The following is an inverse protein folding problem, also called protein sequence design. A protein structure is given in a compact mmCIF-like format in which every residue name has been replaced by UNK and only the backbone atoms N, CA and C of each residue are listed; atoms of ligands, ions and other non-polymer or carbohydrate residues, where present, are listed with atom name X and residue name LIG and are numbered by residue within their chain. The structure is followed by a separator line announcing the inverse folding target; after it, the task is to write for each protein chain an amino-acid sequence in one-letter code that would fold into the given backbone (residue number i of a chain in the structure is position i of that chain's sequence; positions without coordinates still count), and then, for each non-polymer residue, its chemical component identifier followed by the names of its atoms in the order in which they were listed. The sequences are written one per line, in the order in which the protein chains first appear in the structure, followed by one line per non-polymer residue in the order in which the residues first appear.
data_IF_977994913061
#
_entry.id   IF_977994913061
#
_cell.length_a   1.000
_cell.length_b   1.000
_cell.length_c   1.000
_cell.angle_alpha   90.00
_cell.angle_beta   90.00
_cell.angle_gamma   90.00
#
_symmetry.space_group_name_H-M   'P 1'
#
loop_
_entity.id
_entity.type
_entity.pdbx_description
1 polymer ?
#
# COMPACT_ATOMS: atom_id res chain seq x y z
N UNK A 1 17.27 -36.69 -1.40
CA UNK A 1 16.10 -36.79 -0.99
C UNK A 1 16.42 -35.17 -0.83
N UNK A 2 15.27 -34.00 -1.52
CA UNK A 2 15.53 -32.55 -1.65
C UNK A 2 15.22 -31.63 -0.74
N UNK A 3 15.64 -30.90 -0.26
CA UNK A 3 15.28 -29.84 1.00
C UNK A 3 14.44 -29.19 -0.17
N UNK A 4 13.60 -29.32 -1.02
CA UNK A 4 13.12 -28.20 -2.08
C UNK A 4 11.50 -28.13 -1.48
N UNK A 5 10.63 -29.16 -0.47
CA UNK A 5 9.16 -29.08 -0.99
C UNK A 5 9.07 -28.46 0.69
N UNK A 6 9.42 -27.60 1.60
CA UNK A 6 9.32 -26.73 2.55
C UNK A 6 9.22 -25.44 2.77
N UNK A 7 9.96 -24.81 1.77
CA UNK A 7 9.44 -23.52 1.27
C UNK A 7 8.37 -23.29 0.94
N UNK A 8 7.62 -23.80 -0.17
CA UNK A 8 6.52 -23.40 -1.14
C UNK A 8 5.11 -23.59 0.06
N UNK A 9 4.92 -24.34 0.81
CA UNK A 9 4.47 -24.16 1.88
C UNK A 9 4.07 -22.74 3.09
N UNK A 10 5.33 -22.25 3.01
CA UNK A 10 5.30 -21.05 4.04
C UNK A 10 4.64 -19.45 3.22
N UNK A 11 5.36 -19.55 1.72
CA UNK A 11 4.64 -18.48 0.84
C UNK A 11 3.23 -19.05 1.09
N UNK A 12 2.49 -19.77 0.91
CA UNK A 12 1.05 -19.93 0.33
C UNK A 12 0.46 -19.70 1.54
N UNK A 13 0.40 -19.76 2.96
CA UNK A 13 0.23 -19.44 4.31
C UNK A 13 0.19 -17.88 4.52
N UNK A 14 1.42 -17.45 4.23
CA UNK A 14 1.66 -15.95 4.71
C UNK A 14 0.84 -14.97 3.64
N UNK A 15 1.06 -15.15 2.41
CA UNK A 15 0.17 -14.96 1.50
C UNK A 15 -1.40 -14.59 1.44
N UNK A 16 -1.90 -16.20 1.66
CA UNK A 16 -3.28 -16.26 2.35
C UNK A 16 -3.72 -15.15 3.14
N UNK A 17 -2.95 -15.15 4.37
CA UNK A 17 -2.43 -14.42 5.97
C UNK A 17 -3.29 -12.82 5.37
N UNK A 18 -2.28 -12.09 4.34
CA UNK A 18 -1.90 -11.21 4.17
C UNK A 18 -3.45 -10.69 3.21
N UNK A 19 -3.77 -11.76 2.07
CA UNK A 19 -4.91 -11.46 1.19
C UNK A 19 -6.60 -11.53 2.37
N UNK A 20 -6.32 -12.06 3.48
CA UNK A 20 -7.35 -11.56 3.96
C UNK A 20 -7.50 -10.73 4.83
N UNK A 21 -6.16 -10.16 5.18
CA UNK A 21 -5.56 -8.65 6.14
C UNK A 21 -5.61 -7.42 4.94
N UNK A 22 -6.21 -7.70 3.71
CA UNK A 22 -6.26 -6.78 2.26
C UNK A 22 -8.00 -6.93 2.47
N UNK A 23 -8.33 -7.90 2.27
CA UNK A 23 -9.94 -7.78 1.91
C UNK A 23 -10.63 -7.59 3.20
N UNK A 24 -10.39 -7.62 4.43
CA UNK A 24 -10.83 -6.95 5.32
C UNK A 24 -10.59 -5.41 5.46
N UNK A 25 -9.76 -5.23 5.22
CA UNK A 25 -9.58 -3.74 5.25
C UNK A 25 -10.35 -3.40 4.50
N UNK A 26 -10.23 -3.33 2.87
CA UNK A 26 -11.04 -2.88 1.87
C UNK A 26 -12.71 -3.00 2.41
N UNK A 27 -12.93 -3.75 3.64
CA UNK A 27 -14.63 -3.54 3.81
C UNK A 27 -14.69 -2.70 5.01
N UNK A 28 -13.62 -2.38 5.35
CA UNK A 28 -13.51 -1.53 6.78
C UNK A 28 -13.57 -0.27 6.04
N UNK A 29 -12.73 0.04 4.73
CA UNK A 29 -13.03 1.45 4.32
C UNK A 29 -14.30 1.60 3.69
N UNK A 30 -14.49 0.60 3.15
CA UNK A 30 -16.30 0.85 2.29
C UNK A 30 -16.89 1.01 3.56
N UNK A 31 -17.10 0.24 4.84
CA UNK A 31 -18.00 0.69 5.80
C UNK A 31 -18.06 1.65 6.45
N UNK A 32 -16.80 2.70 6.79
CA UNK A 32 -16.61 3.81 7.03
C UNK A 32 -16.74 4.51 5.96
N UNK A 33 -17.05 4.49 4.89
CA UNK A 33 -17.58 5.66 3.04
C UNK A 33 -19.26 5.28 3.50
N UNK A 34 -19.66 4.42 4.31
CA UNK A 34 -21.23 4.62 4.15
C UNK A 34 -21.74 3.85 2.78
N UNK A 35 -20.60 2.76 2.27
CA UNK A 35 -20.88 2.09 0.82
C UNK A 35 -21.69 1.06 0.63
N UNK A 36 -21.87 0.58 -0.06
CA UNK A 36 -22.74 -0.55 0.14
C UNK A 36 -21.49 -1.46 -1.01
N UNK A 37 -21.61 -2.93 -0.85
CA UNK A 37 -20.42 -3.48 -1.77
C UNK A 37 -20.96 -3.69 -3.37
N UNK A 38 -22.38 -3.13 -3.94
CA UNK A 38 -22.94 -3.39 -5.11
C UNK A 38 -22.40 -1.76 -5.36
N UNK A 39 -22.47 -0.46 -5.11
CA UNK A 39 -22.09 0.67 -4.98
C UNK A 39 -20.87 0.68 -5.25
N UNK A 40 -20.02 0.13 -4.31
CA UNK A 40 -18.31 0.44 -4.20
C UNK A 40 -18.05 -0.33 -5.97
N UNK A 41 -18.65 -1.63 -5.62
CA UNK A 41 -17.95 -2.33 -7.50
C UNK A 41 -18.68 -1.46 -8.44
N UNK A 42 -19.50 -0.69 -8.81
CA UNK A 42 -20.18 0.09 -9.77
C UNK A 42 -18.74 1.43 -10.01
N UNK A 43 -19.32 2.20 -8.56
CA UNK A 43 -17.57 2.83 -8.89
C UNK A 43 -16.12 2.73 -9.49
N UNK A 44 -15.66 1.65 -8.86
CA UNK A 44 -14.42 0.79 -9.18
C UNK A 44 -14.16 0.03 -10.27
N UNK A 45 -15.50 -0.10 -10.85
CA UNK A 45 -15.44 -0.77 -12.33
C UNK A 45 -15.17 -2.11 -12.06
N UNK A 46 -15.44 -3.21 -10.97
CA UNK A 46 -15.03 -3.82 -10.49
C UNK A 46 -16.08 -4.75 -10.20
N UNK A 47 -16.46 -6.13 -10.60
CA UNK A 47 -17.56 -6.98 -10.90
C UNK A 47 -18.03 -6.93 -9.50
N UNK A 48 -19.43 -6.66 -9.35
CA UNK A 48 -19.90 -7.22 -7.45
C UNK A 48 -19.40 -8.43 -6.72
N UNK A 49 -19.43 -9.98 -8.07
CA UNK A 49 -19.13 -11.15 -7.15
C UNK A 49 -18.14 -11.13 -6.88
N UNK A 50 -16.89 -10.67 -7.64
CA UNK A 50 -15.59 -10.89 -7.27
C UNK A 50 -15.12 -9.81 -6.27
N UNK A 51 -15.81 -8.38 -5.85
CA UNK A 51 -15.56 -7.70 -4.93
C UNK A 51 -15.49 -8.45 -3.78
N UNK A 52 -16.99 -9.32 -3.28
CA UNK A 52 -17.57 -9.84 -2.37
C UNK A 52 -16.51 -11.01 -1.89
N UNK A 53 -15.56 -11.40 -3.17
CA UNK A 53 -14.66 -12.45 -3.06
C UNK A 53 -12.95 -11.71 -2.14
N UNK A 54 -13.32 -11.17 -2.99
CA UNK A 54 -12.12 -10.03 -2.24
C UNK A 54 -11.87 -9.69 -0.38
N UNK A 55 -13.16 -9.23 -0.48
CA UNK A 55 -13.84 -8.40 1.05
C UNK A 55 -13.98 -9.48 1.75
N UNK A 56 -13.70 -11.25 1.74
CA UNK A 56 -13.78 -12.35 2.26
C UNK A 56 -12.54 -13.13 2.15
N UNK A 57 -11.60 -12.79 1.60
CA UNK A 57 -10.00 -13.28 1.48
C UNK A 57 -9.77 -13.94 0.61
N UNK A 58 -11.23 -14.83 0.14
CA UNK A 58 -11.15 -15.63 -1.15
C UNK A 58 -10.33 -15.63 -2.55
N UNK A 59 -10.68 -14.46 -2.73
CA UNK A 59 -9.51 -13.76 -4.01
C UNK A 59 -8.63 -12.79 -3.60
N UNK A 60 -7.34 -12.93 -4.38
CA UNK A 60 -6.60 -12.08 -3.65
C UNK A 60 -6.64 -10.94 -5.12
N UNK A 61 -6.90 -9.39 -4.85
CA UNK A 61 -7.00 -8.40 -6.04
C UNK A 61 -5.25 -8.24 -6.89
N UNK A 62 -5.34 -7.81 -8.08
CA UNK A 62 -4.25 -7.52 -8.52
C UNK A 62 -4.02 -5.70 -8.07
N UNK A 63 -2.96 -5.17 -8.39
CA UNK A 63 -2.30 -3.88 -8.26
C UNK A 63 -3.59 -2.84 -9.11
N UNK A 64 -3.75 -3.35 -10.43
CA UNK A 64 -4.63 -2.52 -11.05
C UNK A 64 -5.87 -2.64 -10.43
N UNK A 65 -6.87 -3.43 -9.92
CA UNK A 65 -8.36 -3.65 -8.86
C UNK A 65 -7.81 -2.90 -7.83
N UNK A 66 -7.15 -2.96 -7.00
CA UNK A 66 -6.33 -2.30 -5.94
C UNK A 66 -6.69 -0.81 -6.05
N UNK A 67 -5.99 -0.76 -7.37
CA UNK A 67 -5.81 1.00 -7.57
C UNK A 67 -7.33 1.35 -8.01
N UNK A 68 -8.16 0.67 -8.92
CA UNK A 68 -9.51 0.79 -8.96
C UNK A 68 -10.41 1.37 -7.96
N UNK A 69 -10.46 0.10 -7.02
CA UNK A 69 -10.86 0.24 -5.30
C UNK A 69 -11.07 1.33 -4.76
N UNK A 70 -8.70 1.80 -4.65
CA UNK A 70 -8.85 3.28 -3.78
C UNK A 70 -9.28 4.37 -4.51
N UNK A 71 -9.72 4.64 -5.93
CA UNK A 71 -9.68 5.55 -6.63
C UNK A 71 -11.26 5.75 -6.34
N UNK A 72 -12.24 4.85 -6.11
CA UNK A 72 -13.63 4.55 -5.91
C UNK A 72 -14.02 4.92 -4.19
N UNK A 73 -12.90 4.55 -3.56
CA UNK A 73 -12.92 4.91 -1.52
C UNK A 73 -12.20 6.11 -2.04
N UNK A 74 -11.93 6.95 -2.92
CA UNK A 74 -11.27 8.23 -2.59
C UNK A 74 -10.21 8.09 -1.34
N UNK A 75 -9.27 7.33 -1.57
CA UNK A 75 -7.68 6.78 -0.68
C UNK A 75 -6.81 6.39 -1.52
N UNK A 76 -5.92 6.84 -0.95
CA UNK A 76 -4.67 6.53 -1.78
C UNK A 76 -4.11 5.03 -2.11
N UNK A 77 -4.18 4.65 -3.26
CA UNK A 77 -3.13 3.24 -4.12
C UNK A 77 -2.31 2.61 -2.84
N UNK A 78 -1.55 3.68 -2.51
CA UNK A 78 -0.49 3.34 -1.39
C UNK A 78 -0.90 2.62 -0.30
N UNK A 79 -1.64 2.84 0.52
CA UNK A 79 -2.49 2.37 1.86
C UNK A 79 -2.70 0.81 1.42
N UNK A 80 -3.36 0.87 0.08
CA UNK A 80 -3.93 -1.03 -0.04
C UNK A 80 -2.55 -1.34 -0.72
N UNK A 81 -1.77 -0.62 -1.63
CA UNK A 81 -0.66 -1.47 -1.42
C UNK A 81 0.62 -2.27 -0.39
N UNK A 82 0.45 -1.51 0.62
CA UNK A 82 1.20 -1.63 1.90
C UNK A 82 0.40 -2.78 2.21
N UNK A 83 -1.01 -2.68 2.69
CA UNK A 83 -1.36 -3.64 3.08
C UNK A 83 -1.53 -4.59 2.31
N UNK A 84 -1.75 -4.85 1.01
CA UNK A 84 -1.39 -6.13 0.16
C UNK A 84 0.13 -6.74 0.29
N UNK A 85 1.08 -6.45 0.92
CA UNK A 85 2.11 -6.42 0.66
C UNK A 85 2.88 -6.32 -0.82
N UNK A 86 2.45 -5.67 -1.66
CA UNK A 86 2.50 -5.26 -2.92
C UNK A 86 4.02 -4.04 -2.74
N UNK A 87 3.57 -3.17 -1.66
CA UNK A 87 4.20 -2.04 -1.81
C UNK A 87 5.16 -2.22 -0.45
N UNK A 88 6.24 -2.13 -0.40
CA UNK A 88 7.19 -2.07 1.44
C UNK A 88 6.77 -0.65 0.92
N UNK A 89 6.36 -0.48 2.65
CA UNK A 89 6.26 0.91 3.10
C UNK A 89 7.66 1.35 2.72
N UNK A 90 7.46 3.30 1.94
CA UNK A 90 8.10 3.42 1.48
C UNK A 90 9.59 4.08 2.50
N UNK A 91 10.29 3.59 2.75
CA UNK A 91 11.67 4.09 3.77
C UNK A 91 11.23 5.58 3.87
N UNK A 92 11.06 6.09 3.40
CA UNK A 92 10.65 7.79 3.16
C UNK A 92 9.36 7.89 4.32
N UNK A 93 8.39 7.09 3.77
CA UNK A 93 7.34 7.17 4.71
C UNK A 93 7.42 6.85 6.66
N UNK A 94 8.53 6.00 6.29
CA UNK A 94 9.29 5.40 7.62
C UNK A 94 9.56 6.39 8.53
N UNK A 95 10.72 6.70 7.82
CA UNK A 95 11.64 8.06 8.40
C UNK A 95 10.41 9.16 8.62
N UNK A 96 9.48 9.77 7.84
CA UNK A 96 8.59 10.87 8.12
C UNK A 96 7.58 10.73 10.02
N UNK A 97 7.31 9.24 9.85
CA UNK A 97 6.60 8.90 10.99
C UNK A 97 6.94 8.59 12.19
N UNK A 98 8.52 8.40 12.11
CA UNK A 98 9.64 8.45 13.56
C UNK A 98 10.00 9.57 13.78
N UNK A 99 9.76 10.70 12.50
CA UNK A 99 10.20 12.07 13.18
C UNK A 99 8.83 12.85 13.80
N UNK A 100 7.60 12.42 13.30
CA UNK A 100 6.78 12.78 13.76
C UNK A 100 6.21 12.63 15.32
N UNK A 101 6.56 11.03 15.40
CA UNK A 101 6.09 10.49 16.63
C UNK A 101 7.08 10.64 17.78
N UNK A 102 8.43 11.05 16.97
CA UNK A 102 9.53 11.41 18.39
C UNK A 102 9.28 12.17 19.23
N UNK A 103 9.21 12.06 20.96
CA UNK A 103 9.38 12.38 22.20
C UNK A 103 10.15 13.52 22.47
N UNK A 104 11.58 13.02 21.85
CA UNK A 104 12.38 14.21 22.58
C UNK A 104 12.78 15.01 21.90
N UNK A 105 11.75 15.51 20.89
CA UNK A 105 11.88 16.57 20.23
C UNK A 105 10.74 17.52 20.19
N UNK A 106 10.87 19.21 20.10
CA UNK A 106 9.76 20.13 19.93
C UNK A 106 9.00 19.64 18.46
N UNK A 107 7.76 20.31 18.36
CA UNK A 107 7.08 20.50 17.35
C UNK A 107 7.94 21.40 16.23
N UNK A 108 8.46 22.78 16.72
CA UNK A 108 9.21 23.28 16.39
C UNK A 108 10.16 21.84 15.22
N UNK A 109 11.06 21.34 15.79
CA UNK A 109 12.03 20.88 15.59
C UNK A 109 11.88 19.71 14.53
N UNK A 110 10.71 19.10 15.13
CA UNK A 110 10.45 18.16 14.05
C UNK A 110 9.86 18.83 12.58
N UNK A 111 9.11 19.87 12.55
CA UNK A 111 8.78 20.74 11.15
C UNK A 111 9.98 21.22 10.35
N UNK A 112 11.42 21.30 11.05
CA UNK A 112 12.11 21.46 10.50
C UNK A 112 13.05 20.37 9.85
N UNK A 113 13.00 19.00 10.59
CA UNK A 113 13.66 18.00 10.29
C UNK A 113 12.97 17.62 9.05
N UNK A 114 11.43 17.65 8.89
CA UNK A 114 10.80 17.24 7.81
C UNK A 114 10.69 18.05 6.58
N UNK A 115 11.32 19.29 6.65
CA UNK A 115 11.39 20.29 5.49
C UNK A 115 12.68 19.66 5.08
N UNK A 116 14.10 19.62 5.97
CA UNK A 116 15.13 19.43 5.38
C UNK A 116 15.16 18.38 4.88
N UNK A 117 14.53 16.95 5.28
CA UNK A 117 14.83 15.65 4.75
C UNK A 117 14.00 15.45 3.61
N UNK A 118 12.82 16.55 3.22
CA UNK A 118 11.75 16.75 2.16
C UNK A 118 13.07 17.20 1.10
N UNK A 119 13.64 18.29 1.12
CA UNK A 119 14.45 19.51 0.39
C UNK A 119 15.76 18.11 -0.05
N UNK A 120 16.47 17.37 0.96
CA UNK A 120 17.17 16.52 0.21
C UNK A 120 16.60 14.83 -0.78
N UNK A 121 15.52 14.76 -0.14
CA UNK A 121 14.60 13.66 -0.95
C UNK A 121 14.36 14.34 -2.47
N UNK A 122 13.99 15.56 -2.58
CA UNK A 122 13.83 15.58 -3.85
C UNK A 122 14.87 16.09 -4.66
N UNK A 123 15.66 16.48 -4.08
CA UNK A 123 17.34 17.01 -4.36
C UNK A 123 18.04 15.51 -5.34
N UNK A 124 17.26 14.25 -4.52
CA UNK A 124 18.08 13.40 -4.85
C UNK A 124 16.95 12.27 -6.08
N UNK A 125 16.08 12.89 -5.93
CA UNK A 125 14.87 12.82 -6.88
C UNK A 125 15.53 12.83 -8.73
N UNK A 126 15.70 14.42 -8.67
CA UNK A 126 16.29 15.56 -9.58
C UNK A 126 17.54 15.11 -10.27
N UNK A 127 18.19 13.90 -9.38
CA UNK A 127 19.86 14.01 -10.09
C UNK A 127 19.34 12.79 -10.67
N UNK A 128 18.65 11.94 -10.09
CA UNK A 128 18.56 10.66 -10.39
C UNK A 128 17.72 10.67 -12.29
N UNK A 129 16.91 11.49 -11.89
CA UNK A 129 16.26 12.24 -13.01
C UNK A 129 17.46 12.46 -14.38
N UNK A 130 18.31 12.82 -14.37
CA UNK A 130 18.97 14.26 -14.99
C UNK A 130 20.39 13.44 -15.49
N UNK A 131 20.26 12.20 -15.68
CA UNK A 131 21.25 11.34 -15.55
C UNK A 131 20.55 9.96 -16.51
N UNK A 132 20.57 10.13 -17.82
CA UNK A 132 20.22 9.54 -18.95
C UNK A 132 21.38 8.70 -19.13
N UNK A 133 21.59 7.19 -18.64
CA UNK A 133 22.84 6.45 -19.51
C UNK A 133 22.87 6.96 -20.80
N UNK A 134 24.19 7.40 -21.29
CA UNK A 134 24.34 7.19 -22.65
C UNK A 134 24.45 5.93 -22.92
N UNK A 135 24.29 5.16 -24.08
CA UNK A 135 24.54 3.54 -24.40
C UNK A 135 25.63 3.78 -25.58
N UNK A 136 26.63 3.12 -24.70
CA UNK A 136 28.03 2.81 -26.22
C UNK A 136 27.33 2.03 -27.60
#
# INVERSE_FOLDING_TARGET
MPPEEKLSAKVSTAASDMASDIGSFIRDLRENAQVSVRQLAERSGVSNPYLSQVERGLRKPSADVLNQIAKALRVSAEVLYVRAGILEPSDKSQVRDAIVTDTAITERQKQILLDIYASFTEQNESIDEECPTEPE
#
